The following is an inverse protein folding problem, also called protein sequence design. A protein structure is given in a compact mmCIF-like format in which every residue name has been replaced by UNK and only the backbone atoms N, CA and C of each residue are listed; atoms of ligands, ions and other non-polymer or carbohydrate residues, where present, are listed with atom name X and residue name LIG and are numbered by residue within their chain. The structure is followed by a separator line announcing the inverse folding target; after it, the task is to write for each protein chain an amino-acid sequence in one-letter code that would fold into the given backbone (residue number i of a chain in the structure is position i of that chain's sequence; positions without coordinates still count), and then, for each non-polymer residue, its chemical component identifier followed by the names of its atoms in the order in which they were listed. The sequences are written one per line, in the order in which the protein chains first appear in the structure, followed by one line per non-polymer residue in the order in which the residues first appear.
data_IF_729840773199
#
_entry.id   IF_729840773199
#
_cell.length_a   1.000
_cell.length_b   1.000
_cell.length_c   1.000
_cell.angle_alpha   90.00
_cell.angle_beta   90.00
_cell.angle_gamma   90.00
#
_symmetry.space_group_name_H-M   'P 1'
#
loop_
_entity.id
_entity.type
_entity.pdbx_description
1 polymer ?
#
# COMPACT_ATOMS: atom_id res chain seq x y z
N UNK A 1 14.22 -9.20 -28.83
CA UNK A 1 14.20 -8.05 -26.78
C UNK A 1 13.14 -8.27 -25.72
N UNK A 2 13.70 -9.37 -24.80
CA UNK A 2 12.41 -9.60 -23.92
C UNK A 2 12.55 -9.14 -22.66
N UNK A 3 11.24 -8.45 -22.64
CA UNK A 3 10.58 -7.73 -22.09
C UNK A 3 10.38 -8.89 -20.68
N UNK A 4 10.91 -8.22 -19.71
CA UNK A 4 10.40 -9.48 -18.37
C UNK A 4 9.34 -8.31 -17.92
N UNK A 5 8.38 -9.63 -18.18
CA UNK A 5 6.94 -9.58 -18.03
C UNK A 5 6.85 -10.14 -16.45
N UNK A 6 8.27 -10.30 -15.42
CA UNK A 6 7.80 -10.98 -14.68
C UNK A 6 8.45 -10.27 -13.15
N UNK A 7 8.20 -10.10 -12.18
CA UNK A 7 8.78 -10.09 -10.96
C UNK A 7 9.68 -10.77 -10.50
N UNK A 8 10.57 -10.92 -10.25
CA UNK A 8 11.40 -12.22 -9.76
C UNK A 8 11.53 -11.56 -8.12
N UNK A 9 10.56 -12.29 -7.37
CA UNK A 9 10.83 -11.59 -5.65
C UNK A 9 11.60 -12.86 -4.71
N UNK A 10 12.98 -12.39 -4.26
CA UNK A 10 13.44 -13.10 -3.59
C UNK A 10 12.32 -12.67 -2.45
N UNK A 11 12.05 -14.28 -1.95
CA UNK A 11 11.80 -14.38 -0.25
C UNK A 11 12.67 -15.56 -0.06
N UNK A 12 12.82 -14.77 1.10
CA UNK A 12 13.65 -15.62 2.08
C UNK A 12 14.53 -14.58 2.53
N UNK A 13 14.69 -14.93 3.68
CA UNK A 13 16.58 -14.06 5.39
C UNK A 13 17.52 -15.22 4.09
N UNK A 14 17.94 -14.71 3.43
CA UNK A 14 19.09 -15.25 2.80
C UNK A 14 20.33 -14.67 2.61
N UNK A 15 21.29 -15.39 3.68
CA UNK A 15 22.56 -14.77 3.73
C UNK A 15 23.34 -14.88 2.59
N UNK A 16 22.99 -13.71 1.62
CA UNK A 16 24.03 -13.65 0.30
C UNK A 16 25.16 -13.95 0.31
N UNK A 17 25.56 -15.37 0.73
CA UNK A 17 26.93 -16.09 1.03
C UNK A 17 27.00 -16.12 -1.41
N UNK A 18 28.44 -15.89 -2.11
CA UNK A 18 28.54 -16.09 -3.05
C UNK A 18 29.06 -17.79 -2.76
N UNK A 19 28.46 -18.47 -4.00
CA UNK A 19 27.96 -19.71 -4.63
C UNK A 19 26.51 -20.10 -3.68
N UNK A 20 25.59 -19.66 -3.07
CA UNK A 20 24.80 -19.90 -2.41
C UNK A 20 23.60 -19.85 -3.70
N UNK A 21 22.54 -21.23 -4.06
CA UNK A 21 21.84 -21.13 -5.18
C UNK A 21 20.25 -20.34 -3.80
N UNK A 22 19.87 -19.32 -4.61
CA UNK A 22 18.63 -18.74 -3.31
C UNK A 22 17.41 -19.68 -4.10
N UNK A 23 16.57 -19.46 -3.64
CA UNK A 23 15.18 -20.15 -3.83
C UNK A 23 14.57 -18.97 -3.95
N UNK A 24 13.70 -19.15 -5.25
CA UNK A 24 13.40 -18.00 -5.70
C UNK A 24 11.54 -18.32 -5.88
N UNK A 25 11.00 -17.88 -6.21
CA UNK A 25 9.63 -17.88 -6.42
C UNK A 25 9.15 -16.45 -7.56
N UNK A 26 9.19 -17.19 -8.77
CA UNK A 26 8.51 -16.16 -9.91
C UNK A 26 6.63 -16.22 -10.13
N UNK A 27 6.53 -14.83 -9.92
CA UNK A 27 4.89 -14.75 -10.34
C UNK A 27 5.24 -14.02 -11.81
N UNK A 28 4.12 -14.29 -12.45
CA UNK A 28 3.97 -13.95 -13.22
C UNK A 28 2.92 -12.01 -13.16
N UNK A 29 3.21 -10.90 -13.24
CA UNK A 29 2.42 -9.57 -12.82
C UNK A 29 2.21 -9.23 -14.07
N UNK A 30 1.02 -8.92 -14.54
CA UNK A 30 0.34 -8.43 -15.99
C UNK A 30 1.15 -7.02 -16.35
N UNK A 31 2.24 -6.55 -16.73
CA UNK A 31 2.71 -5.49 -17.14
C UNK A 31 4.38 -5.10 -16.87
N UNK A 32 5.03 -4.05 -16.78
CA UNK A 32 6.59 -4.25 -15.81
C UNK A 32 6.41 -3.49 -14.72
N UNK A 33 6.84 -4.36 -13.65
CA UNK A 33 7.45 -3.81 -12.37
C UNK A 33 8.54 -2.58 -12.39
N UNK A 34 7.24 -1.66 -11.54
CA UNK A 34 8.70 -0.27 -11.11
C UNK A 34 9.20 0.10 -10.05
N UNK A 35 8.03 -0.45 -8.99
CA UNK A 35 8.31 -0.14 -7.56
C UNK A 35 7.30 -1.03 -6.82
N UNK A 36 8.22 -2.11 -5.57
CA UNK A 36 7.81 -2.80 -4.64
C UNK A 36 8.22 -2.30 -3.48
N UNK A 37 6.78 -2.38 -2.43
CA UNK A 37 7.08 -2.14 -0.82
C UNK A 37 6.29 -3.75 -0.60
N UNK A 38 6.69 -3.60 0.75
CA UNK A 38 5.77 -4.63 1.87
C UNK A 38 5.37 -4.20 3.06
N UNK A 39 3.51 -4.29 2.90
CA UNK A 39 3.36 -3.55 3.38
C UNK A 39 2.78 -5.05 5.09
N UNK A 40 3.49 -4.39 5.89
CA UNK A 40 3.52 -5.44 6.85
C UNK A 40 1.97 -5.98 7.66
N UNK A 41 1.47 -4.72 7.64
CA UNK A 41 0.10 -4.65 8.46
C UNK A 41 -0.66 -5.81 7.83
N UNK A 42 -0.98 -5.03 6.45
CA UNK A 42 -1.98 -6.54 5.39
C UNK A 42 -0.81 -7.51 4.87
N UNK A 43 -0.25 -8.15 5.08
CA UNK A 43 1.41 -8.70 4.18
C UNK A 43 1.58 -8.86 3.05
N UNK A 44 1.15 -7.69 2.45
CA UNK A 44 1.05 -7.68 0.95
C UNK A 44 2.02 -6.82 0.28
N UNK A 45 2.67 -7.73 -0.78
CA UNK A 45 3.38 -6.38 -1.63
C UNK A 45 2.75 -6.11 -2.30
N UNK A 46 2.85 -4.76 -2.09
CA UNK A 46 2.60 -3.30 -3.07
C UNK A 46 3.18 -2.97 -4.35
N UNK A 47 2.48 -3.52 -5.37
CA UNK A 47 3.38 -3.12 -6.74
C UNK A 47 2.53 -2.39 -7.40
N UNK A 48 3.86 -1.84 -8.31
CA UNK A 48 3.60 -0.28 -8.87
C UNK A 48 3.88 -1.39 -10.12
N UNK A 49 3.04 -1.01 -11.30
CA UNK A 49 3.55 -2.03 -12.74
C UNK A 49 2.87 -1.22 -13.73
N UNK A 50 3.65 -0.69 -14.88
CA UNK A 50 3.36 0.01 -16.53
C UNK A 50 2.45 -0.93 -17.32
N UNK A 51 1.26 -0.93 -17.49
CA UNK A 51 0.90 -1.53 -18.57
C UNK A 51 1.93 -1.34 -20.13
N UNK A 52 1.68 -1.99 -21.27
CA UNK A 52 2.46 -2.02 -22.49
C UNK A 52 2.13 -1.22 -23.19
N UNK A 53 0.91 -0.82 -23.36
CA UNK A 53 0.58 -0.54 -24.14
C UNK A 53 0.81 1.00 -24.57
N UNK A 54 0.31 1.54 -25.72
CA UNK A 54 -0.01 2.80 -26.35
C UNK A 54 -0.47 3.93 -25.29
N UNK A 55 -1.31 3.58 -24.37
CA UNK A 55 -1.70 4.32 -23.49
C UNK A 55 -1.52 4.13 -22.38
N UNK A 56 -0.25 3.59 -22.01
CA UNK A 56 0.70 3.06 -20.93
C UNK A 56 -0.15 3.94 -19.62
N UNK A 57 -0.98 3.17 -18.90
CA UNK A 57 -0.93 3.45 -17.67
C UNK A 57 -0.80 3.07 -16.61
N UNK A 58 -0.30 3.64 -15.52
CA UNK A 58 0.35 2.41 -14.53
C UNK A 58 -1.22 2.17 -13.53
N UNK A 59 -0.56 0.86 -12.80
CA UNK A 59 -1.66 0.38 -11.58
C UNK A 59 -0.65 0.00 -10.30
N UNK A 60 -1.46 0.27 -9.38
CA UNK A 60 -1.04 -0.68 -8.19
C UNK A 60 -1.82 -1.61 -7.76
N UNK A 61 -1.02 -2.66 -7.37
CA UNK A 61 -1.84 -4.15 -6.88
C UNK A 61 -1.12 -4.98 -5.49
N UNK A 62 -2.30 -4.69 -4.70
CA UNK A 62 -1.51 -5.48 -4.03
C UNK A 62 -1.56 -7.54 -4.17
N UNK A 63 -0.36 -7.67 -4.22
CA UNK A 63 -0.12 -9.18 -4.32
C UNK A 63 0.23 -10.27 -2.89
N UNK A 64 -0.68 -11.08 -3.25
CA UNK A 64 -0.21 -12.45 -1.88
C UNK A 64 1.05 -12.95 -2.18
N UNK A 65 2.03 -12.57 -1.26
CA UNK A 65 3.32 -13.18 -1.66
C UNK A 65 3.69 -14.63 -1.45
N UNK A 66 2.76 -15.19 -1.45
CA UNK A 66 2.70 -16.82 -1.49
C UNK A 66 2.24 -17.38 -2.52
N UNK A 67 1.13 -17.38 -2.97
CA UNK A 67 0.21 -17.13 -4.52
C UNK A 67 0.90 -16.39 -5.72
N UNK A 68 0.89 -15.03 -5.34
CA UNK A 68 1.09 -14.23 -6.12
C UNK A 68 0.04 -13.63 -7.05
N UNK A 69 -1.06 -14.01 -6.08
CA UNK A 69 -2.54 -13.08 -7.00
C UNK A 69 -2.87 -11.80 -6.27
N UNK A 70 -3.14 -11.10 -7.59
CA UNK A 70 -3.68 -10.00 -7.31
C UNK A 70 -5.21 -10.03 -6.17
N UNK A 71 -4.48 -9.24 -5.06
CA UNK A 71 -5.71 -9.47 -3.54
C UNK A 71 -6.67 -7.92 -3.99
N UNK A 72 -5.73 -6.54 -4.39
CA UNK A 72 -6.43 -5.19 -4.52
C UNK A 72 -5.92 -5.00 -5.84
N UNK A 73 -6.09 -3.92 -6.59
CA UNK A 73 -5.84 -2.96 -7.27
C UNK A 73 -6.46 -1.45 -7.57
N UNK A 74 -5.91 -0.68 -7.98
CA UNK A 74 -5.92 0.59 -8.61
C UNK A 74 -4.92 1.38 -9.39
N UNK A 75 -6.15 1.26 -10.53
CA UNK A 75 -5.70 1.66 -11.48
C UNK A 75 -5.49 3.71 -11.78
N UNK A 76 -4.09 3.81 -12.23
CA UNK A 76 -4.44 5.42 -12.64
C UNK A 76 -4.91 6.12 -13.61
N UNK A 77 -4.76 7.42 -13.89
CA UNK A 77 -5.70 7.99 -15.24
C UNK A 77 -5.17 7.71 -16.42
N UNK A 78 -5.78 7.43 -17.69
CA UNK A 78 -5.10 7.71 -19.00
C UNK A 78 -4.07 8.19 -18.97
N UNK A 79 -3.02 7.83 -19.61
CA UNK A 79 -1.84 8.44 -19.74
C UNK A 79 -0.82 9.15 -18.94
N UNK A 80 -1.39 8.94 -17.67
CA UNK A 80 -0.96 8.87 -15.94
C UNK A 80 0.36 7.90 -15.95
N UNK A 81 1.36 7.97 -15.87
CA UNK A 81 2.33 7.49 -15.26
C UNK A 81 2.55 7.55 -13.68
N UNK A 82 3.11 6.16 -12.85
CA UNK A 82 3.14 6.27 -11.50
C UNK A 82 5.10 6.31 -12.04
N UNK A 83 5.48 7.11 -10.88
CA UNK A 83 6.47 7.37 -10.78
C UNK A 83 7.60 7.06 -9.46
N UNK A 84 6.88 6.85 -8.34
CA UNK A 84 7.20 6.74 -6.96
C UNK A 84 5.59 6.06 -6.13
N UNK A 85 6.25 5.33 -5.07
CA UNK A 85 5.40 5.45 -3.98
C UNK A 85 5.85 4.82 -2.45
N UNK A 86 5.64 4.71 -1.58
CA UNK A 86 5.95 4.80 -0.10
C UNK A 86 4.93 5.01 0.64
N UNK A 87 5.23 3.72 1.84
CA UNK A 87 4.54 4.02 2.84
C UNK A 87 4.68 4.96 3.87
N UNK A 88 3.51 5.65 4.32
CA UNK A 88 3.93 6.42 5.28
C UNK A 88 2.72 6.29 6.24
N UNK A 89 3.40 6.96 7.61
CA UNK A 89 2.53 6.67 8.66
C UNK A 89 0.97 7.87 8.79
N UNK A 90 0.32 7.72 9.42
CA UNK A 90 -1.06 8.80 9.25
C UNK A 90 -1.50 8.30 10.88
N UNK A 91 -1.07 8.73 11.67
CA UNK A 91 -0.77 8.54 13.17
C UNK A 91 -0.84 6.68 13.31
N UNK A 92 -2.16 5.89 13.81
CA UNK A 92 -1.24 4.44 13.37
C UNK A 92 -1.83 3.91 12.55
N UNK A 93 -1.96 4.33 11.35
CA UNK A 93 -2.12 3.50 10.17
C UNK A 93 -1.02 3.64 9.16
N UNK A 94 -0.70 3.21 8.43
CA UNK A 94 0.03 3.07 7.48
C UNK A 94 -0.97 3.56 5.99
N UNK A 95 -0.11 4.46 5.43
CA UNK A 95 -0.88 4.64 3.96
C UNK A 95 -0.21 4.97 3.14
N UNK A 96 -0.45 4.60 1.64
CA UNK A 96 0.22 4.55 0.13
C UNK A 96 0.24 5.69 -0.25
N UNK A 97 1.59 6.82 -0.09
CA UNK A 97 1.36 7.57 -0.67
C UNK A 97 2.19 7.31 -2.07
N UNK A 98 1.36 8.27 -3.37
CA UNK A 98 2.04 8.02 -4.74
C UNK A 98 2.37 8.86 -5.38
N UNK A 99 3.75 9.25 -6.12
CA UNK A 99 4.04 10.44 -6.98
C UNK A 99 3.95 9.78 -8.06
N UNK A 100 3.10 10.64 -9.45
CA UNK A 100 2.84 10.13 -10.69
C UNK A 100 3.58 11.67 -11.74
N UNK A 101 3.17 11.30 -12.95
CA UNK A 101 2.92 11.98 -13.81
C UNK A 101 1.87 12.23 -14.54
N UNK A 102 1.58 13.24 -14.68
CA UNK A 102 0.29 13.63 -15.55
C UNK A 102 0.71 13.99 -17.25
N UNK A 103 2.36 14.04 -18.02
CA UNK A 103 2.87 14.20 -19.01
C UNK A 103 3.28 12.67 -19.24
N UNK A 104 3.36 12.20 -20.66
CA UNK A 104 4.17 11.40 -21.54
C UNK A 104 5.41 11.81 -21.79
N UNK A 105 5.60 13.40 -22.03
CA UNK A 105 6.70 13.80 -22.59
C UNK A 105 8.24 13.73 -21.66
N UNK A 106 9.43 14.35 -21.88
CA UNK A 106 10.62 13.62 -21.33
C UNK A 106 10.14 14.68 -19.73
N UNK A 107 11.31 14.01 -18.45
CA UNK A 107 11.22 14.71 -17.57
C UNK A 107 11.91 16.16 -17.46
N UNK A 108 13.26 15.76 -18.32
CA UNK A 108 14.64 16.74 -17.84
C UNK A 108 14.65 17.02 -18.67
N UNK A 109 14.67 18.55 -19.33
CA UNK A 109 15.41 19.59 -20.27
C UNK A 109 16.59 18.92 -20.70
N UNK A 110 17.25 19.03 -21.70
CA UNK A 110 18.62 18.45 -21.78
C UNK A 110 20.06 19.94 -21.43
N UNK A 111 19.03 20.94 -20.58
CA UNK A 111 19.76 21.58 -19.68
C UNK A 111 20.23 20.71 -18.09
N UNK A 112 19.27 19.78 -17.94
CA UNK A 112 18.63 19.25 -16.30
C UNK A 112 17.91 19.68 -15.90
N UNK A 113 17.23 21.15 -16.18
CA UNK A 113 16.31 21.45 -15.68
C UNK A 113 14.80 20.97 -15.35
N UNK A 114 14.10 20.88 -15.15
CA UNK A 114 12.67 20.46 -14.65
C UNK A 114 11.68 20.85 -15.79
N UNK A 115 11.02 19.81 -16.73
CA UNK A 115 10.40 20.39 -17.61
C UNK A 115 8.69 20.51 -16.93
N UNK A 116 8.73 21.78 -17.53
CA UNK A 116 7.28 22.71 -16.99
C UNK A 116 5.89 21.52 -17.25
N UNK A 117 6.13 20.31 -16.75
CA UNK A 117 5.03 19.33 -16.32
C UNK A 117 3.82 18.98 -14.98
N UNK A 118 3.49 18.45 -15.11
CA UNK A 118 2.37 18.23 -13.70
C UNK A 118 2.38 17.19 -13.83
N UNK A 119 2.63 16.69 -12.08
CA UNK A 119 2.70 15.57 -11.50
C UNK A 119 1.01 15.52 -10.84
N UNK A 120 0.78 14.02 -10.21
CA UNK A 120 0.12 14.06 -9.15
C UNK A 120 0.53 13.57 -7.78
N UNK A 121 0.21 14.20 -6.44
CA UNK A 121 0.09 13.35 -5.04
C UNK A 121 -0.77 12.54 -4.63
N UNK A 122 -1.19 11.34 -4.75
CA UNK A 122 -2.05 10.59 -4.39
C UNK A 122 -1.91 9.93 -2.92
N UNK A 123 -2.88 10.00 -2.29
CA UNK A 123 -2.94 8.99 -0.88
C UNK A 123 -3.76 7.81 -1.17
N UNK A 124 -3.59 6.97 -0.90
CA UNK A 124 -4.40 5.70 -0.64
C UNK A 124 -4.89 4.64 0.43
N UNK A 125 -5.54 4.54 1.22
CA UNK A 125 -5.71 3.66 2.59
C UNK A 125 -5.64 2.20 1.52
N UNK A 126 -5.12 1.46 2.58
CA UNK A 126 -5.13 0.25 2.39
C UNK A 126 -5.99 -0.65 3.45
N UNK A 127 -7.31 -1.28 2.58
CA UNK A 127 -8.79 -1.30 3.44
C UNK A 127 -8.55 -2.67 3.69
N UNK A 128 -9.42 -3.67 4.26
CA UNK A 128 -9.88 -4.85 4.22
C UNK A 128 -11.21 -4.55 4.31
N UNK A 129 -11.96 -5.23 3.35
CA UNK A 129 -13.02 -5.34 2.91
C UNK A 129 -13.72 -6.53 3.82
N UNK A 130 -14.47 -6.38 5.14
CA UNK A 130 -15.10 -7.15 5.59
C UNK A 130 -16.71 -7.16 4.93
N UNK A 131 -17.32 -8.19 4.45
CA UNK A 131 -18.84 -8.23 3.70
C UNK A 131 -19.51 -8.49 5.29
N UNK A 132 -19.85 -7.96 5.78
CA UNK A 132 -20.79 -7.23 6.73
C UNK A 132 -22.52 -7.93 6.23
N UNK A 133 -22.76 -8.58 6.30
CA UNK A 133 -24.23 -8.82 6.19
C UNK A 133 -24.80 -8.46 7.33
N UNK A 134 -24.68 -7.47 7.38
CA UNK A 134 -25.73 -6.96 9.34
C UNK A 134 -26.10 -5.48 8.74
N UNK A 135 -26.87 -5.17 8.25
CA UNK A 135 -28.03 -4.47 8.18
C UNK A 135 -28.44 -3.70 9.90
N UNK A 136 -27.64 -3.18 10.49
CA UNK A 136 -28.50 -2.47 11.59
C UNK A 136 -27.22 -1.19 11.78
N UNK A 137 -27.95 0.32 12.39
CA UNK A 137 -28.23 1.11 13.16
C UNK A 137 -26.92 1.65 14.00
N UNK A 138 -26.42 2.92 13.16
CA UNK A 138 -25.96 3.74 14.39
C UNK A 138 -25.43 3.29 16.15
N UNK A 139 -23.97 3.21 16.42
CA UNK A 139 -23.88 3.40 17.52
C UNK A 139 -22.54 5.18 17.80
N UNK A 140 -22.82 6.01 17.80
CA UNK A 140 -22.22 7.23 18.25
C UNK A 140 -21.75 6.71 20.00
N UNK A 141 -20.36 6.62 19.75
CA UNK A 141 -19.90 6.48 21.20
C UNK A 141 -19.26 8.02 21.38
N UNK A 142 -20.21 8.69 22.43
CA UNK A 142 -19.35 9.76 23.65
C UNK A 142 -19.67 9.39 25.02
N UNK A 143 -18.41 9.25 26.01
CA UNK A 143 -18.15 8.93 27.01
C UNK A 143 -19.78 8.67 28.37
N UNK A 144 -19.27 8.29 29.55
CA UNK A 144 -20.22 7.85 30.73
C UNK A 144 -20.11 6.93 32.13
N UNK A 145 -18.56 7.01 32.19
CA UNK A 145 -19.20 6.28 34.07
C UNK A 145 -18.99 5.27 34.27
N UNK A 146 -18.34 4.78 35.39
CA UNK A 146 -18.25 4.39 36.64
C UNK A 146 -18.73 2.97 36.74
N UNK A 147 -17.76 1.80 37.81
CA UNK A 147 -17.63 0.95 38.66
C UNK A 147 -18.91 0.06 38.72
N UNK A 148 -18.72 -1.14 38.67
CA UNK A 148 -18.82 -1.95 39.61
C UNK A 148 -17.97 -3.43 39.64
N UNK A 149 -17.98 -4.05 41.02
CA UNK A 149 -16.70 -5.32 40.98
C UNK A 149 -18.11 -6.34 41.25
N UNK A 150 -17.21 -7.33 40.74
CA UNK A 150 -17.24 -8.48 41.50
C UNK A 150 -17.41 -9.93 40.89
N UNK A 151 -16.66 -10.59 40.76
CA UNK A 151 -16.55 -12.15 40.17
C UNK A 151 -17.57 -13.16 41.97
N UNK A 152 -18.24 -14.06 42.07
CA UNK A 152 -17.56 -15.37 41.79
C UNK A 152 -17.74 -16.48 41.08
N UNK A 153 -16.69 -17.54 41.01
CA UNK A 153 -17.04 -19.37 40.67
C UNK A 153 -17.52 -19.48 41.83
N UNK A 154 -18.63 -20.73 41.09
CA UNK A 154 -18.49 -21.97 41.75
C UNK A 154 -19.05 -22.91 40.69
N UNK A 155 -17.82 -24.42 41.54
CA UNK A 155 -17.81 -25.48 40.91
C UNK A 155 -18.26 -26.48 41.37
N UNK A 156 -18.36 -27.55 40.97
CA UNK A 156 -18.88 -29.09 41.30
C UNK A 156 -20.31 -29.89 41.37
N UNK A 157 -19.62 -30.69 40.71
CA UNK A 157 -19.91 -32.65 40.82
C UNK A 157 -21.37 -33.02 40.55
N UNK A 158 -21.94 -33.80 39.68
CA UNK A 158 -21.08 -35.13 38.70
C UNK A 158 -22.49 -35.89 39.58
N UNK A 159 -23.18 -36.66 38.25
CA UNK A 159 -22.96 -38.27 38.49
C UNK A 159 -23.91 -38.66 36.43
N UNK A 160 -23.29 -39.58 35.88
CA UNK A 160 -23.67 -40.61 35.06
C UNK A 160 -24.64 -41.12 35.05
N UNK A 161 -25.57 -41.18 33.61
CA UNK A 161 -26.20 -42.72 32.95
C UNK A 161 -26.03 -42.63 31.86
N UNK A 162 -26.08 -43.63 30.79
CA UNK A 162 -25.87 -44.32 29.93
C UNK A 162 -26.95 -44.70 29.39
N UNK A 163 -27.39 -44.88 27.84
CA UNK A 163 -28.20 -45.71 27.43
C UNK A 163 -27.78 -45.84 25.72
N UNK A 164 -27.22 -46.68 25.63
CA UNK A 164 -27.61 -47.57 23.85
C UNK A 164 -29.08 -48.27 23.55
N UNK A 165 -28.87 -47.23 22.54
CA UNK A 165 -30.12 -48.92 21.49
C UNK A 165 -30.54 -48.47 20.11
N UNK A 166 -30.03 -49.08 18.99
CA UNK A 166 -30.11 -49.32 17.95
C UNK A 166 -31.56 -49.71 17.14
N UNK A 167 -32.01 -48.59 16.17
CA UNK A 167 -32.44 -49.67 15.01
C UNK A 167 -33.19 -49.20 13.35
N UNK A 168 -32.23 -48.93 12.19
CA UNK A 168 -33.02 -49.10 10.90
C UNK A 168 -33.64 -48.12 10.46
N UNK A 169 -34.00 -47.47 9.47
CA UNK A 169 -34.78 -47.80 8.31
C UNK A 169 -34.13 -46.92 7.23
N UNK A 170 -33.24 -47.20 6.02
CA UNK A 170 -33.30 -46.96 4.56
C UNK A 170 -34.72 -46.25 3.83
N UNK A 171 -33.82 -45.09 2.98
CA UNK A 171 -35.00 -44.51 2.36
C UNK A 171 -33.93 -43.91 1.63
N UNK A 172 -33.91 -43.94 -0.08
CA UNK A 172 -33.10 -43.01 -1.33
C UNK A 172 -33.69 -43.20 -2.34
N UNK A 173 -33.78 -42.32 -3.14
CA UNK A 173 -33.23 -41.60 -3.25
C UNK A 173 -34.55 -40.20 -3.97
N UNK A 174 -34.67 -39.03 -4.03
CA UNK A 174 -33.91 -38.42 -4.92
C UNK A 174 -34.49 -36.59 -5.03
N UNK A 175 -33.39 -36.14 -6.05
CA UNK A 175 -33.49 -34.53 -6.24
C UNK A 175 -33.08 -33.21 -5.61
N UNK A 176 -32.06 -32.72 -6.21
CA UNK A 176 -31.56 -31.35 -6.12
C UNK A 176 -31.34 -30.71 -4.67
N UNK A 177 -30.54 -30.95 -4.08
CA UNK A 177 -30.05 -29.28 -2.77
C UNK A 177 -28.64 -29.75 -3.86
N UNK A 178 -28.55 -28.90 -4.72
CA UNK A 178 -27.05 -28.15 -4.94
C UNK A 178 -26.58 -27.48 -3.74
N UNK A 179 -25.82 -28.38 -3.11
CA UNK A 179 -25.21 -27.58 -1.38
C UNK A 179 -24.32 -26.78 -1.66
N UNK A 180 -24.44 -25.43 -1.38
CA UNK A 180 -23.50 -24.94 -1.33
C UNK A 180 -21.78 -24.42 -2.08
N UNK A 181 -21.37 -24.39 -2.78
CA UNK A 181 -20.30 -23.94 -2.86
C UNK A 181 -19.88 -22.48 -1.68
N UNK A 182 -19.57 -23.45 -0.12
CA UNK A 182 -19.63 -21.94 0.52
C UNK A 182 -18.23 -21.23 -0.66
N UNK A 183 -18.87 -20.28 -1.01
CA UNK A 183 -18.48 -19.20 -1.54
C UNK A 183 -17.25 -18.46 -0.41
N UNK A 184 -15.90 -19.35 -0.32
CA UNK A 184 -15.07 -18.47 0.43
C UNK A 184 -14.69 -17.40 0.37
N UNK A 185 -15.46 -16.53 1.14
CA UNK A 185 -15.86 -14.63 1.80
C UNK A 185 -14.07 -14.57 1.39
N UNK A 186 -13.42 -14.18 -0.05
CA UNK A 186 -12.82 -13.82 -0.18
C UNK A 186 -12.46 -12.38 0.24
N UNK A 187 -11.38 -12.31 0.87
CA UNK A 187 -10.54 -11.41 2.19
C UNK A 187 -10.14 -10.12 0.96
N UNK A 188 -11.25 -9.46 0.74
CA UNK A 188 -11.32 -8.65 -0.55
C UNK A 188 -10.28 -7.09 -0.21
N UNK A 189 -8.62 -7.04 -0.20
CA UNK A 189 -8.63 -5.84 -0.26
C UNK A 189 -8.59 -5.31 -1.09
N UNK A 190 -8.51 -3.78 -0.42
CA UNK A 190 -8.96 -2.37 -1.49
C UNK A 190 -7.89 -1.60 -1.23
N UNK A 191 -7.70 -0.48 -2.21
CA UNK A 191 -6.84 0.89 -2.34
C UNK A 191 -7.98 1.83 -2.52
N UNK A 192 -8.43 2.18 -1.21
CA UNK A 192 -9.20 3.27 -1.25
C UNK A 192 -8.42 4.62 -1.16
N UNK A 193 -8.57 5.74 -2.54
CA UNK A 193 -8.01 7.10 -2.64
C UNK A 193 -8.70 7.93 -1.22
N UNK A 194 -7.58 8.29 -0.76
CA UNK A 194 -7.99 9.51 0.85
C UNK A 194 -7.53 10.58 0.20
N UNK A 195 -6.95 11.08 -0.70
CA UNK A 195 -6.30 12.35 -1.02
C UNK A 195 -5.67 12.51 -2.12
N UNK A 196 -6.10 13.00 -3.11
CA UNK A 196 -5.60 13.48 -4.51
C UNK A 196 -5.68 15.34 -4.75
N UNK A 197 -4.13 15.21 -5.13
CA UNK A 197 -3.40 16.74 -5.45
C UNK A 197 -2.80 16.90 -6.85
N UNK A 198 -2.81 18.00 -7.54
CA UNK A 198 -1.71 18.12 -8.84
C UNK A 198 -0.76 18.77 -8.06
N UNK A 199 0.53 18.69 -8.35
CA UNK A 199 1.99 19.37 -8.43
C UNK A 199 2.51 20.01 -9.18
N UNK A 200 3.07 21.15 -9.06
CA UNK A 200 4.01 22.03 -10.44
C UNK A 200 4.81 21.07 -10.58
N UNK A 201 5.25 20.19 -11.33
CA UNK A 201 6.58 18.98 -12.10
C UNK A 201 5.73 17.55 -11.34
N UNK A 202 6.57 16.92 -11.79
CA UNK A 202 6.45 15.87 -11.80
C UNK A 202 6.87 15.15 -10.12
N UNK A 203 5.88 14.33 -9.47
CA UNK A 203 6.18 13.80 -7.95
C UNK A 203 7.28 12.89 -8.40
N UNK A 204 8.27 12.43 -8.38
CA UNK A 204 9.85 11.91 -8.27
C UNK A 204 10.02 10.88 -7.15
N UNK A 205 10.30 11.13 -6.25
CA UNK A 205 10.59 10.28 -4.58
C UNK A 205 9.53 11.14 -3.96
N UNK A 206 9.17 9.62 -2.23
CA UNK A 206 8.71 10.08 -1.37
C UNK A 206 9.73 9.43 -0.74
N UNK A 207 9.44 10.01 0.75
CA UNK A 207 10.54 9.52 1.54
C UNK A 207 9.77 9.56 2.64
N UNK A 208 9.95 8.85 4.32
CA UNK A 208 9.29 9.10 5.29
C UNK A 208 10.20 9.85 6.11
N UNK A 209 10.15 10.73 7.18
CA UNK A 209 10.95 11.46 7.60
C UNK A 209 10.45 11.64 9.00
N UNK A 210 11.42 11.51 9.83
CA UNK A 210 11.02 11.86 11.55
C UNK A 210 9.46 11.65 11.72
N UNK A 211 9.03 10.21 11.16
CA UNK A 211 7.88 9.39 12.04
C UNK A 211 6.67 9.90 11.97
N UNK A 212 6.66 11.48 11.28
CA UNK A 212 5.27 11.81 11.50
C UNK A 212 5.45 12.92 9.97
N UNK A 213 6.33 12.79 9.45
CA UNK A 213 6.13 13.99 8.08
C UNK A 213 7.00 12.33 7.09
N UNK A 214 6.48 13.02 5.77
CA UNK A 214 7.13 12.65 4.66
C UNK A 214 7.68 13.81 3.67
N UNK A 215 9.05 13.55 2.94
CA UNK A 215 9.61 13.89 1.91
C UNK A 215 8.53 14.26 0.72
N UNK A 216 8.21 14.73 -0.15
CA UNK A 216 8.17 14.52 -1.75
C UNK A 216 8.30 15.74 -2.10
N UNK A 217 9.27 15.37 -3.77
CA UNK A 217 9.52 16.05 -4.56
C UNK A 217 8.88 16.39 -5.62
N UNK A 218 8.57 17.16 -6.39
CA UNK A 218 7.98 17.90 -7.90
C UNK A 218 8.75 18.96 -8.68
N UNK A 219 9.43 18.02 -9.71
CA UNK A 219 10.31 19.07 -10.68
C UNK A 219 11.73 19.36 -9.79
N UNK A 220 11.90 20.54 -9.26
CA UNK A 220 13.22 20.88 -8.91
C UNK A 220 12.91 21.11 -7.80
N UNK A 221 11.62 20.83 -6.90
CA UNK A 221 11.16 21.41 -5.81
C UNK A 221 11.10 20.12 -5.36
N UNK A 222 11.21 20.00 -3.69
CA UNK A 222 11.05 18.79 -2.80
C UNK A 222 10.38 19.78 -1.38
N UNK A 223 9.48 18.85 -0.59
CA UNK A 223 8.28 19.80 0.57
C UNK A 223 8.52 18.80 1.70
N UNK A 224 8.93 19.41 2.64
CA UNK A 224 8.34 18.99 4.07
C UNK A 224 6.71 18.73 4.30
N UNK A 225 6.19 16.98 4.52
CA UNK A 225 4.57 16.99 4.49
C UNK A 225 4.30 16.52 5.52
N UNK A 226 3.69 16.59 6.02
CA UNK A 226 2.77 15.50 7.19
C UNK A 226 1.03 15.59 6.62
N UNK A 227 0.31 14.86 7.28
CA UNK A 227 -1.08 14.42 7.53
C UNK A 227 -1.66 14.83 8.90
N UNK A 228 -2.05 16.70 8.72
CA UNK A 228 -2.78 17.50 9.62
C UNK A 228 -3.86 16.34 10.59
N UNK A 229 -3.57 16.48 12.18
CA UNK A 229 -4.56 15.45 12.81
C UNK A 229 -4.33 14.17 12.84
N UNK A 230 -3.19 13.60 11.66
CA UNK A 230 -3.01 12.39 11.48
C UNK A 230 -4.42 11.71 10.07
N UNK A 231 -4.82 12.62 9.91
CA UNK A 231 -5.87 12.25 8.82
C UNK A 231 -5.16 12.56 7.28
N UNK A 232 -5.57 11.27 6.57
CA UNK A 232 -5.21 11.13 5.83
C UNK A 232 -5.60 11.65 4.98
N UNK A 233 -6.76 11.91 4.71
CA UNK A 233 -7.75 12.64 3.53
C UNK A 233 -7.74 13.98 3.28
N UNK A 234 -6.45 14.45 4.03
CA UNK A 234 -5.43 15.82 3.96
C UNK A 234 -4.05 15.38 4.27
N UNK A 235 -3.25 16.31 3.07
CA UNK A 235 -1.83 17.03 2.91
C UNK A 235 -1.38 18.17 3.04
N UNK A 236 -0.95 18.65 4.23
CA UNK A 236 -0.35 19.76 4.16
C UNK A 236 1.16 20.32 4.38
N UNK A 237 1.80 20.98 3.26
CA UNK A 237 3.23 21.07 3.12
C UNK A 237 3.29 22.32 4.34
N UNK A 238 4.79 21.80 4.76
CA UNK A 238 5.34 22.56 5.91
C UNK A 238 6.31 23.47 6.09
N UNK A 239 6.99 23.08 4.64
CA UNK A 239 8.18 23.62 4.14
C UNK A 239 8.54 23.23 2.85
N UNK A 240 9.12 24.22 1.97
CA UNK A 240 9.80 24.22 0.76
C UNK A 240 11.04 24.53 0.79
N UNK A 241 11.79 23.25 -0.48
CA UNK A 241 13.02 24.14 -0.82
C UNK A 241 13.19 23.17 -1.99
N UNK A 242 14.13 24.25 -3.20
CA UNK A 242 14.66 23.79 -4.61
C UNK A 242 15.59 24.06 -4.63
N UNK A 243 16.29 23.43 -5.79
CA UNK A 243 17.37 22.93 -6.54
C UNK A 243 17.65 23.23 -7.36
N UNK A 244 18.92 23.75 -8.11
CA UNK A 244 18.49 24.39 -9.36
C UNK A 244 18.11 23.10 -10.36
N UNK A 245 18.68 22.01 -10.82
CA UNK A 245 18.24 20.79 -11.74
C UNK A 245 17.21 20.07 -10.62
N UNK A 246 16.60 19.01 -11.59
CA UNK A 246 15.67 17.94 -11.33
C UNK A 246 15.96 17.09 -10.50
N UNK A 247 15.27 17.08 -9.11
CA UNK A 247 15.42 16.20 -8.31
C UNK A 247 14.91 14.87 -8.51
N UNK A 248 15.70 13.84 -8.56
CA UNK A 248 15.58 12.83 -8.79
C UNK A 248 15.46 11.38 -8.10
N UNK A 249 15.81 11.83 -6.27
CA UNK A 249 15.91 10.69 -5.11
C UNK A 249 15.74 11.67 -4.19
N UNK A 250 15.02 11.04 -3.13
CA UNK A 250 15.09 11.91 -1.92
C UNK A 250 15.45 10.35 -0.88
N UNK A 251 16.28 11.10 0.55
CA UNK A 251 16.40 10.15 1.64
C UNK A 251 16.39 10.66 2.42
N UNK A 252 16.49 10.22 4.22
CA UNK A 252 16.40 10.92 4.95
C UNK A 252 17.17 10.12 6.11
N UNK A 253 17.88 9.98 6.81
CA UNK A 253 18.40 9.81 8.03
C UNK A 253 18.13 10.79 9.03
N UNK A 254 17.31 10.77 10.31
CA UNK A 254 16.86 11.66 11.48
C UNK A 254 16.69 12.75 10.97
N UNK A 255 17.24 13.72 11.55
CA UNK A 255 17.13 15.19 10.78
C UNK A 255 17.55 15.49 9.56
N UNK A 256 18.96 14.93 9.07
CA UNK A 256 19.04 15.41 7.64
C UNK A 256 18.66 14.16 6.80
N UNK A 257 18.53 15.41 5.47
CA UNK A 257 17.92 15.03 4.46
C UNK A 257 19.22 15.15 3.09
N UNK A 258 18.96 14.02 2.22
CA UNK A 258 20.23 14.04 0.94
C UNK A 258 18.94 14.59 0.12
N UNK A 259 18.85 14.80 -1.03
CA UNK A 259 18.48 15.14 -2.23
C UNK A 259 19.19 14.91 -3.36
N UNK A 260 18.97 14.06 -3.95
CA UNK A 260 19.55 13.47 -5.75
C UNK A 260 19.28 14.51 -6.57
N UNK A 261 20.17 15.33 -7.13
CA UNK A 261 19.23 15.90 -8.47
C UNK A 261 20.10 14.97 -9.49
N UNK A 262 19.51 15.56 -11.03
CA UNK A 262 20.20 14.84 -11.99
C UNK A 262 21.81 15.50 -12.36
N UNK A 263 22.26 16.50 -11.88
CA UNK A 263 23.49 17.46 -12.18
C UNK A 263 24.22 17.72 -11.21
N UNK A 264 23.83 18.34 -10.17
CA UNK A 264 24.69 18.76 -8.85
C UNK A 264 25.56 17.32 -8.02
N UNK A 265 24.70 16.44 -7.99
CA UNK A 265 24.88 15.31 -7.21
C UNK A 265 23.65 14.87 -6.07
N UNK A 266 24.67 15.08 -4.98
CA UNK A 266 23.66 15.00 -3.48
C UNK A 266 23.90 16.43 -3.12
N UNK A 267 22.76 16.90 -2.41
CA UNK A 267 22.50 17.91 -1.85
C UNK A 267 21.61 17.90 -0.21
N UNK A 268 22.52 18.38 0.78
CA UNK A 268 22.20 18.20 2.17
C UNK A 268 21.73 19.38 2.72
N UNK A 269 20.10 18.59 3.57
CA UNK A 269 19.16 19.78 3.89
C UNK A 269 18.79 19.31 5.49
N UNK A 270 18.18 20.61 5.92
CA UNK A 270 17.44 19.88 7.58
C UNK A 270 16.71 20.72 7.39
N UNK A 271 15.28 19.79 8.35
CA UNK A 271 14.51 20.61 8.93
C UNK A 271 14.47 21.23 9.90
N UNK A 272 13.92 22.57 10.60
CA UNK A 272 13.99 23.06 11.63
C UNK A 272 12.27 23.27 11.64
N UNK A 273 11.69 23.22 12.81
CA UNK A 273 10.06 23.10 13.06
C UNK A 273 9.76 24.48 13.71
#
# INVERSE_FOLDING_TARGET
MIWLKSLVLIVFKVEMVHSKRLNVQKFHLEGTPRKVLYHSESKLLIVMRTEPNSDACSEICGVDPLSGSVMASFKLGPGETGKCMELVRAGNEQVLVVGTSLSSGPAIMPSGEAESTKGRLIVLCIEHVQHSDSGSMTFSSMAGSSSQRNSPFREIVGHATEQLSSSSICSSPDDTSCDGVKLEETEAWQFRPAYTTTWPGMVLAICPYLGRYFLASAGNAFYVCAFPNDNPQRVRRFAIARTRFMITSLTAYFTRIAVGDCRDGILFYSYNE
#
